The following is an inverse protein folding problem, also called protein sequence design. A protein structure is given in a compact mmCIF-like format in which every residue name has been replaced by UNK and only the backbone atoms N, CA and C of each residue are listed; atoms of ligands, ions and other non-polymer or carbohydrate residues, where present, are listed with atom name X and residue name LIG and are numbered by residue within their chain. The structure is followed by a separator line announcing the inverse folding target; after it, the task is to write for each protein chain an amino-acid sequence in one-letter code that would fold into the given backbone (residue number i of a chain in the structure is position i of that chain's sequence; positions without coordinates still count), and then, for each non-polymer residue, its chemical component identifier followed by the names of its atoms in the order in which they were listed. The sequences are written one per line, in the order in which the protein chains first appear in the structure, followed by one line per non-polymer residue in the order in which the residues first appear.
data_IF_187186800630
#
_entry.id   IF_187186800630
#
_cell.length_a   1.000
_cell.length_b   1.000
_cell.length_c   1.000
_cell.angle_alpha   90.00
_cell.angle_beta   90.00
_cell.angle_gamma   90.00
#
_symmetry.space_group_name_H-M   'P 1'
#
loop_
_entity.id
_entity.type
_entity.pdbx_description
1 polymer ?
#
# COMPACT_ATOMS: atom_id res chain seq x y z
N UNK A 1 -8.70 42.54 -34.83
CA UNK A 1 -9.43 41.22 -35.52
C UNK A 1 -10.29 41.22 -33.64
N UNK A 2 -11.53 41.80 -33.25
CA UNK A 2 -12.24 41.65 -32.34
C UNK A 2 -12.96 40.13 -32.48
N UNK A 3 -12.21 39.30 -31.09
CA UNK A 3 -12.60 37.44 -31.43
C UNK A 3 -13.75 37.83 -30.80
N UNK A 4 -14.88 37.70 -31.16
CA UNK A 4 -16.42 37.47 -30.54
C UNK A 4 -16.53 36.23 -29.54
N UNK A 5 -17.23 36.90 -28.52
CA UNK A 5 -17.24 35.76 -27.50
C UNK A 5 -17.67 34.45 -27.54
N UNK A 6 -18.20 34.24 -28.74
CA UNK A 6 -18.68 33.06 -29.08
C UNK A 6 -17.32 32.24 -28.95
N UNK A 7 -16.32 32.54 -29.94
CA UNK A 7 -15.46 31.73 -30.26
C UNK A 7 -14.12 31.52 -28.61
N UNK A 8 -14.26 32.67 -27.71
CA UNK A 8 -13.81 32.76 -26.42
C UNK A 8 -14.31 31.63 -25.73
N UNK A 9 -16.06 31.44 -25.72
CA UNK A 9 -16.36 30.68 -24.96
C UNK A 9 -15.83 28.76 -25.30
N UNK A 10 -15.71 28.56 -26.88
CA UNK A 10 -15.40 27.19 -27.44
C UNK A 10 -13.78 27.12 -27.08
N UNK A 11 -13.13 28.19 -27.03
CA UNK A 11 -11.82 27.53 -26.72
C UNK A 11 -11.67 27.38 -25.21
N UNK A 12 -12.18 28.04 -24.46
CA UNK A 12 -12.37 27.93 -22.70
C UNK A 12 -13.11 25.99 -22.94
N UNK A 13 -13.74 25.89 -23.39
CA UNK A 13 -14.54 24.30 -23.14
C UNK A 13 -13.50 23.36 -23.72
N UNK A 14 -12.88 23.98 -25.05
CA UNK A 14 -11.94 23.12 -25.39
C UNK A 14 -10.78 22.41 -24.45
N UNK A 15 -10.05 23.73 -24.12
CA UNK A 15 -9.16 23.64 -22.94
C UNK A 15 -9.61 23.21 -21.31
N UNK A 16 -10.85 22.87 -21.13
CA UNK A 16 -11.44 22.21 -20.46
C UNK A 16 -11.27 20.70 -20.37
N UNK A 17 -12.07 20.71 -21.49
CA UNK A 17 -12.06 19.10 -22.00
C UNK A 17 -10.92 18.45 -22.50
N UNK A 18 -10.30 19.02 -22.54
CA UNK A 18 -8.16 18.36 -22.72
C UNK A 18 -8.12 18.28 -21.39
N UNK A 19 -8.05 19.36 -20.59
CA UNK A 19 -7.38 18.96 -18.82
C UNK A 19 -8.25 17.90 -18.71
N UNK A 20 -9.74 17.60 -18.68
CA UNK A 20 -10.18 16.36 -18.44
C UNK A 20 -9.46 15.17 -19.04
N UNK A 21 -9.35 14.98 -20.22
CA UNK A 21 -8.92 13.89 -20.94
C UNK A 21 -7.34 13.90 -20.10
N UNK A 22 -6.35 14.61 -20.23
CA UNK A 22 -5.10 14.62 -19.41
C UNK A 22 -5.41 13.62 -17.88
N UNK A 23 -6.54 14.40 -16.77
CA UNK A 23 -6.38 14.00 -15.84
C UNK A 23 -6.95 12.53 -16.23
N UNK A 24 -8.07 12.10 -17.01
CA UNK A 24 -8.63 10.49 -17.16
C UNK A 24 -7.00 9.46 -17.35
N UNK A 25 -6.66 10.10 -18.59
CA UNK A 25 -5.54 9.15 -18.82
C UNK A 25 -4.36 9.36 -17.49
N UNK A 26 -4.06 10.20 -16.87
CA UNK A 26 -3.58 10.44 -15.38
C UNK A 26 -3.81 9.11 -14.03
N UNK A 27 -4.94 9.22 -14.30
CA UNK A 27 -5.94 8.65 -13.53
C UNK A 27 -5.74 6.89 -13.80
N UNK A 28 -5.51 6.74 -15.22
CA UNK A 28 -5.76 5.52 -15.69
C UNK A 28 -4.45 4.71 -15.69
N UNK A 29 -3.48 5.60 -15.90
CA UNK A 29 -1.76 5.35 -15.79
C UNK A 29 -1.89 4.62 -14.02
N UNK A 30 -2.28 5.43 -13.16
CA UNK A 30 -1.46 5.29 -11.88
C UNK A 30 -2.50 3.97 -11.20
N UNK A 31 -3.92 3.53 -11.78
CA UNK A 31 -4.68 2.37 -11.64
C UNK A 31 -3.97 1.27 -12.03
N UNK A 32 -3.16 1.37 -13.59
CA UNK A 32 -2.49 0.51 -13.98
C UNK A 32 -1.47 0.47 -13.02
N UNK A 33 -0.43 1.23 -13.09
CA UNK A 33 0.66 1.28 -12.18
C UNK A 33 0.68 0.61 -10.33
N UNK A 34 -0.57 0.89 -9.74
CA UNK A 34 -1.04 0.38 -8.38
C UNK A 34 -1.35 -1.45 -8.57
N UNK A 35 -1.95 -1.66 -9.87
CA UNK A 35 -2.32 -2.88 -9.88
C UNK A 35 -0.85 -3.75 -10.69
N UNK A 36 -0.18 -3.46 -11.40
CA UNK A 36 1.21 -3.75 -11.84
C UNK A 36 2.19 -4.12 -10.19
N UNK A 37 2.13 -3.00 -9.09
CA UNK A 37 3.19 -2.99 -7.73
C UNK A 37 2.44 -4.28 -7.04
N UNK A 38 1.21 -4.13 -7.00
CA UNK A 38 0.85 -5.46 -6.36
C UNK A 38 0.86 -6.75 -6.58
N UNK A 39 0.94 -6.46 -8.01
CA UNK A 39 1.18 -8.09 -8.60
C UNK A 39 2.69 -8.28 -8.95
N UNK A 40 3.41 -7.68 -8.81
CA UNK A 40 5.02 -7.68 -8.42
C UNK A 40 5.00 -7.92 -6.91
N UNK A 41 4.82 -7.43 -6.08
CA UNK A 41 5.08 -7.74 -4.59
C UNK A 41 5.13 -9.26 -4.05
N UNK A 42 6.68 -9.66 -4.14
CA UNK A 42 6.95 -10.42 -3.37
C UNK A 42 6.96 -10.58 -2.12
N UNK A 43 7.32 -11.91 -1.29
CA UNK A 43 7.55 -11.74 0.18
C UNK A 43 8.98 -12.56 0.05
N UNK A 44 9.71 -11.70 0.59
CA UNK A 44 11.52 -12.61 0.99
C UNK A 44 11.13 -13.68 2.16
N UNK A 45 11.57 -14.69 2.51
CA UNK A 45 11.23 -15.48 3.80
C UNK A 45 12.16 -14.80 4.87
N UNK A 46 11.86 -14.40 5.52
CA UNK A 46 12.39 -14.31 6.78
C UNK A 46 12.76 -14.95 7.97
N UNK A 47 13.63 -15.71 8.41
CA UNK A 47 13.93 -16.74 9.61
C UNK A 47 13.60 -15.19 10.69
N UNK A 48 12.34 -15.77 11.69
CA UNK A 48 12.56 -14.73 13.02
C UNK A 48 13.59 -14.69 13.48
N UNK A 49 14.30 -16.23 14.12
CA UNK A 49 15.13 -16.08 14.44
C UNK A 49 17.01 -15.37 14.35
N UNK A 50 16.40 -15.21 13.18
CA UNK A 50 17.75 -14.31 12.87
C UNK A 50 17.47 -12.83 13.09
N UNK A 51 16.64 -12.60 13.78
CA UNK A 51 16.09 -10.90 13.62
C UNK A 51 15.76 -10.89 15.33
N UNK A 52 17.49 -9.96 15.55
CA UNK A 52 17.38 -9.38 16.81
C UNK A 52 16.48 -8.81 17.89
N UNK A 53 16.22 -8.83 18.76
CA UNK A 53 15.20 -8.50 19.71
C UNK A 53 15.08 -6.82 19.49
N UNK A 54 13.98 -6.08 19.54
CA UNK A 54 14.16 -4.84 19.13
C UNK A 54 12.19 -4.41 18.65
N UNK A 55 12.43 -3.17 18.29
CA UNK A 55 11.07 -2.73 18.08
C UNK A 55 11.47 -1.55 16.46
N UNK A 56 10.89 -2.33 15.42
CA UNK A 56 10.89 -2.14 14.16
C UNK A 56 9.99 -1.09 13.37
N UNK A 57 10.68 -0.25 12.47
CA UNK A 57 9.21 0.55 12.04
C UNK A 57 9.13 0.12 10.38
N UNK A 58 8.37 -0.45 9.46
CA UNK A 58 8.37 -0.54 8.59
C UNK A 58 7.10 0.14 7.74
N UNK A 59 7.40 0.07 6.44
CA UNK A 59 6.28 1.18 5.42
C UNK A 59 6.15 0.38 4.03
N UNK A 60 5.10 0.61 3.41
CA UNK A 60 4.60 0.06 2.06
C UNK A 60 3.99 1.07 1.36
N UNK A 61 4.31 2.09 0.20
CA UNK A 61 3.07 2.66 -0.04
C UNK A 61 3.20 2.09 -1.75
N UNK A 62 1.83 1.84 -2.23
CA UNK A 62 1.16 1.82 -3.74
C UNK A 62 0.75 2.43 -4.13
N UNK A 63 0.39 4.00 -3.83
CA UNK A 63 -0.53 4.62 -4.29
C UNK A 63 -1.68 4.90 -3.66
N UNK A 64 -2.66 4.25 -3.91
CA UNK A 64 -4.23 4.07 -3.55
C UNK A 64 -3.66 3.35 -2.08
N UNK A 65 -2.91 2.41 -1.70
CA UNK A 65 -2.85 1.63 -1.01
C UNK A 65 -1.57 1.98 -0.05
N UNK A 66 -1.98 2.23 1.27
CA UNK A 66 -0.39 1.96 2.33
C UNK A 66 -0.26 2.13 3.68
N UNK A 67 0.21 1.13 4.04
CA UNK A 67 0.83 0.57 5.52
C UNK A 67 1.82 1.36 6.25
N UNK A 68 2.07 1.51 7.52
CA UNK A 68 2.72 1.45 8.47
C UNK A 68 2.48 0.91 9.32
N UNK A 69 3.85 0.12 9.89
CA UNK A 69 3.47 -0.59 11.28
C UNK A 69 4.41 -0.48 11.82
N UNK A 70 4.46 -0.59 13.39
CA UNK A 70 5.63 -0.94 14.22
C UNK A 70 5.70 -2.70 14.61
N UNK A 71 6.52 -3.46 14.41
CA UNK A 71 6.90 -4.47 14.97
C UNK A 71 7.78 -4.53 15.99
N UNK A 72 7.41 -5.68 17.24
CA UNK A 72 8.59 -5.81 18.01
C UNK A 72 8.72 -7.35 18.62
N UNK A 73 10.26 -7.66 18.45
CA UNK A 73 10.40 -8.80 18.64
C UNK A 73 11.32 -8.77 20.02
N UNK A 74 10.68 -10.15 20.24
CA UNK A 74 11.44 -10.39 21.67
C UNK A 74 11.79 -12.24 21.32
N UNK A 75 12.90 -12.12 22.09
CA UNK A 75 12.78 -13.83 22.46
C UNK A 75 12.37 -15.03 20.99
N UNK A 76 13.18 -14.63 20.00
CA UNK A 76 13.08 -14.36 18.47
C UNK A 76 11.85 -14.78 18.51
N UNK A 77 10.38 -13.92 18.50
CA UNK A 77 9.33 -14.15 18.29
C UNK A 77 8.94 -12.63 18.08
N UNK A 78 7.72 -12.78 16.96
CA UNK A 78 6.69 -11.51 16.44
C UNK A 78 6.06 -11.19 17.78
N UNK A 79 6.59 -9.98 18.89
CA UNK A 79 5.67 -10.15 19.95
C UNK A 79 4.06 -9.09 19.84
N UNK A 80 4.55 -8.17 18.92
CA UNK A 80 3.16 -7.23 18.43
C UNK A 80 3.54 -6.96 17.10
N UNK A 81 2.40 -6.16 16.34
CA UNK A 81 2.43 -5.12 15.50
C UNK A 81 1.28 -4.50 15.81
N UNK A 82 1.34 -3.10 15.60
CA UNK A 82 1.24 -2.14 15.72
C UNK A 82 0.80 -1.81 14.25
N UNK A 83 -0.56 -1.31 13.56
CA UNK A 83 -0.81 -0.65 12.98
C UNK A 83 -0.71 1.28 13.39
N UNK A 84 0.41 2.09 12.70
CA UNK A 84 0.47 2.88 13.12
C UNK A 84 -0.14 4.05 11.70
N UNK A 85 -0.46 3.52 10.34
CA UNK A 85 -1.45 4.07 9.39
C UNK A 85 -1.47 3.20 7.90
N UNK A 86 -2.99 3.30 8.12
CA UNK A 86 -3.17 2.17 7.08
C UNK A 86 -3.81 3.09 6.03
N UNK A 87 -4.03 3.46 5.05
CA UNK A 87 -4.49 3.88 3.93
C UNK A 87 -5.25 2.96 2.86
N UNK A 88 -6.72 2.51 3.37
CA UNK A 88 -7.23 1.37 2.86
C UNK A 88 -8.12 1.64 1.72
N UNK A 89 -8.93 2.75 1.48
CA UNK A 89 -9.94 2.82 0.32
C UNK A 89 -11.12 1.82 0.80
N UNK A 90 -11.66 0.67 0.42
CA UNK A 90 -12.49 -0.19 1.25
C UNK A 90 -11.49 -1.70 2.12
N UNK A 91 -10.47 -1.35 1.93
CA UNK A 91 -9.42 -2.71 2.95
C UNK A 91 -9.31 -2.55 3.71
N UNK A 92 -10.12 -1.90 4.75
CA UNK A 92 -9.73 -1.80 6.62
C UNK A 92 -9.83 -3.07 6.79
N UNK A 93 -10.59 -4.26 6.70
CA UNK A 93 -10.55 -5.49 7.05
C UNK A 93 -9.36 -6.67 6.77
N UNK A 94 -8.35 -5.77 5.86
CA UNK A 94 -7.06 -6.64 6.06
C UNK A 94 -6.26 -6.69 7.33
N UNK A 95 -7.03 -5.41 8.48
CA UNK A 95 -6.05 -5.19 9.20
C UNK A 95 -6.25 -6.44 10.38
N UNK A 96 -6.45 -7.27 10.42
CA UNK A 96 -6.95 -8.88 10.82
C UNK A 96 -5.80 -9.53 10.30
N UNK A 97 -5.40 -9.56 9.26
CA UNK A 97 -3.77 -10.66 9.09
C UNK A 97 -2.79 -10.33 10.12
N UNK A 98 -2.48 -9.15 10.74
CA UNK A 98 -2.07 -9.25 11.82
C UNK A 98 -1.75 -10.40 12.75
N UNK A 99 -3.20 -10.61 13.56
CA UNK A 99 -3.30 -11.70 13.98
C UNK A 99 -2.86 -12.98 13.99
N UNK A 100 -2.63 -13.28 12.54
CA UNK A 100 -2.54 -14.57 11.45
C UNK A 100 -0.66 -14.46 11.62
N UNK A 101 -0.12 -13.00 11.86
CA UNK A 101 1.34 -13.40 11.24
C UNK A 101 2.09 -13.42 12.44
N UNK A 102 1.20 -13.10 13.55
CA UNK A 102 1.67 -13.28 15.14
C UNK A 102 1.55 -14.85 15.55
N UNK A 103 0.50 -15.56 15.26
CA UNK A 103 -0.01 -16.66 15.46
C UNK A 103 0.88 -17.48 14.92
N UNK A 104 0.98 -17.62 13.56
CA UNK A 104 2.45 -18.45 12.85
C UNK A 104 3.07 -18.16 12.49
N UNK A 105 3.39 -16.87 13.74
CA UNK A 105 4.90 -16.67 13.25
C UNK A 105 5.96 -16.55 11.74
N UNK A 106 5.14 -16.32 11.22
CA UNK A 106 5.51 -16.07 9.47
C UNK A 106 4.65 -14.52 8.74
N UNK A 107 4.99 -13.99 8.17
CA UNK A 107 5.18 -13.03 6.71
C UNK A 107 3.95 -13.40 5.44
N UNK A 108 3.90 -15.02 5.10
CA UNK A 108 3.10 -15.15 4.20
C UNK A 108 2.40 -16.41 5.16
N UNK A 109 1.51 -15.42 5.49
CA UNK A 109 -0.17 -16.02 5.64
C UNK A 109 -0.88 -15.51 4.84
N UNK A 110 -2.33 -16.20 4.98
CA UNK A 110 -3.33 -15.94 3.81
C UNK A 110 -4.21 -14.72 4.18
N UNK A 111 -4.19 -13.99 2.77
CA UNK A 111 -4.81 -12.77 3.17
C UNK A 111 -6.40 -12.74 3.61
N UNK A 112 -7.02 -11.88 3.62
CA UNK A 112 -8.36 -11.64 4.09
C UNK A 112 -9.17 -11.14 2.72
N UNK A 113 -10.37 -12.29 2.61
CA UNK A 113 -11.26 -12.52 1.55
C UNK A 113 -11.84 -10.76 1.29
N UNK A 114 -11.72 -10.55 0.54
CA UNK A 114 -12.19 -8.88 0.10
C UNK A 114 -11.29 -7.81 0.26
N UNK A 115 -10.55 -7.92 0.60
CA UNK A 115 -9.12 -7.23 1.34
C UNK A 115 -7.66 -7.14 0.99
N UNK A 116 -7.57 -8.45 0.01
CA UNK A 116 -6.44 -8.91 -0.42
C UNK A 116 -5.16 -8.16 -1.01
N UNK A 117 -5.70 -6.68 -1.32
CA UNK A 117 -4.45 -5.96 -1.29
C UNK A 117 -4.02 -5.47 -0.11
N UNK A 118 -5.15 -4.68 0.21
CA UNK A 118 -4.62 -4.36 1.74
C UNK A 118 -4.09 -5.04 2.50
N UNK A 119 -3.92 -6.36 2.64
CA UNK A 119 -3.45 -7.59 3.23
C UNK A 119 -2.32 -7.60 2.69
N UNK A 120 -2.01 -7.45 1.44
CA UNK A 120 -0.45 -7.63 0.42
C UNK A 120 0.54 -6.23 0.96
N UNK A 121 -0.22 -5.13 1.37
CA UNK A 121 0.47 -3.87 1.77
C UNK A 121 1.08 -4.25 2.98
N UNK A 122 0.12 -4.55 4.04
CA UNK A 122 0.38 -4.53 5.06
C UNK A 122 1.63 -5.63 5.65
N UNK A 123 1.13 -6.90 5.29
CA UNK A 123 2.44 -7.99 4.90
C UNK A 123 3.79 -7.48 4.67
N UNK A 124 3.57 -6.62 3.73
CA UNK A 124 4.83 -5.68 3.19
C UNK A 124 5.63 -5.11 3.77
N UNK A 125 4.79 -4.31 4.53
CA UNK A 125 4.94 -3.42 5.36
C UNK A 125 5.83 -4.18 6.76
N UNK A 126 5.08 -5.10 7.02
CA UNK A 126 5.61 -6.14 8.07
C UNK A 126 7.07 -6.72 7.97
N UNK A 127 6.92 -6.94 7.00
CA UNK A 127 8.63 -7.68 5.96
C UNK A 127 10.05 -6.56 6.20
N UNK A 128 8.80 -5.60 5.82
CA UNK A 128 10.19 -4.19 5.72
C UNK A 128 10.59 -4.19 6.85
N UNK A 129 9.40 -3.89 7.87
CA UNK A 129 9.97 -3.88 9.29
C UNK A 129 10.87 -4.66 9.78
N UNK A 130 10.70 -5.92 9.88
CA UNK A 130 11.53 -6.91 10.03
C UNK A 130 13.33 -7.11 9.74
N UNK A 131 13.23 -6.38 8.64
CA UNK A 131 14.49 -6.10 8.05
C UNK A 131 15.79 -5.17 8.47
N UNK A 132 14.64 -4.53 9.09
CA UNK A 132 15.54 -3.16 10.05
C UNK A 132 16.35 -4.08 11.64
N UNK A 133 15.82 -5.25 12.17
CA UNK A 133 16.36 -6.31 12.69
C UNK A 133 17.44 -6.98 12.45
N UNK A 134 17.42 -7.29 11.15
CA UNK A 134 18.15 -8.97 10.57
C UNK A 134 19.59 -8.02 10.46
#
# INVERSE_FOLDING_TARGET
MRISKKKIISVIILLFSLIGLICGAVYLKNVADYKRAIGETTFDEIDIADVSDGTYIGEYDVNFIYAKVEVTVEDWEIVSINILEHRHERGKAAEKVIEKIIEEQKIDVDAVSGATNSSTVIKKAVENALKGGL
#
